data_IF_652069961347
#
_entry.id   IF_652069961347
#
_cell.length_a   1.000
_cell.length_b   1.000
_cell.length_c   1.000
_cell.angle_alpha   90.00
_cell.angle_beta   90.00
_cell.angle_gamma   90.00
#
_symmetry.space_group_name_H-M   'P 1'
#
loop_
_entity.id
_entity.type
_entity.pdbx_description
1 polymer ?
#
# COMPACT_ATOMS: atom_id res chain seq x y z
N UNK A 1 29.58 -23.88 -73.34
CA UNK A 1 30.98 -23.20 -72.85
C UNK A 1 30.56 -22.07 -72.75
N UNK A 2 30.90 -21.60 -71.39
CA UNK A 2 31.44 -19.76 -71.22
C UNK A 2 29.71 -19.25 -71.26
N UNK A 3 29.24 -18.57 -70.00
CA UNK A 3 29.36 -17.34 -68.84
C UNK A 3 29.52 -15.57 -69.97
N UNK A 4 28.99 -14.82 -69.65
CA UNK A 4 28.13 -14.23 -68.81
C UNK A 4 28.00 -13.54 -68.47
N UNK A 5 27.27 -12.58 -66.90
CA UNK A 5 27.14 -11.28 -66.68
C UNK A 5 26.34 -10.44 -67.35
N UNK A 6 25.50 -9.46 -66.94
CA UNK A 6 25.65 -8.05 -65.83
C UNK A 6 24.67 -7.17 -66.63
N UNK A 7 24.04 -6.63 -65.31
CA UNK A 7 22.73 -5.60 -66.12
C UNK A 7 22.02 -4.44 -64.61
N UNK A 8 22.54 -3.91 -64.08
CA UNK A 8 21.49 -3.23 -63.28
C UNK A 8 20.86 -2.18 -63.66
N UNK A 9 19.58 -1.02 -63.14
CA UNK A 9 19.28 -0.17 -63.00
C UNK A 9 18.13 0.54 -63.36
N UNK A 10 17.28 0.79 -62.53
CA UNK A 10 16.51 1.54 -62.88
C UNK A 10 15.89 2.65 -64.46
N UNK A 11 14.27 2.61 -63.44
CA UNK A 11 13.86 4.19 -64.29
C UNK A 11 13.14 4.73 -63.56
N UNK A 12 13.01 5.51 -62.62
CA UNK A 12 11.72 6.73 -62.03
C UNK A 12 10.95 7.20 -62.98
N UNK A 13 9.47 7.67 -62.50
CA UNK A 13 9.00 8.94 -63.13
C UNK A 13 8.00 8.79 -61.81
N UNK A 14 7.22 10.04 -61.64
CA UNK A 14 6.68 10.98 -60.78
C UNK A 14 5.19 11.56 -61.55
N UNK A 15 4.62 11.54 -61.32
CA UNK A 15 3.54 12.15 -61.49
C UNK A 15 2.06 12.39 -60.74
N UNK A 16 1.88 13.77 -60.48
CA UNK A 16 0.78 14.24 -59.69
C UNK A 16 -0.50 14.30 -59.40
N UNK A 17 -0.99 14.94 -58.49
CA UNK A 17 -2.67 14.74 -57.98
C UNK A 17 -3.71 15.59 -59.07
N UNK A 18 -5.16 15.49 -58.54
CA UNK A 18 -6.04 16.79 -58.15
C UNK A 18 -6.83 16.50 -56.86
N UNK A 19 -7.23 17.62 -56.53
CA UNK A 19 -8.18 17.38 -55.28
C UNK A 19 -9.80 17.87 -55.47
N UNK A 20 -10.16 17.08 -54.29
CA UNK A 20 -11.84 17.47 -53.93
C UNK A 20 -12.05 17.68 -52.89
N UNK A 21 -13.00 18.58 -52.55
CA UNK A 21 -13.09 19.04 -50.84
C UNK A 21 -14.48 18.45 -50.23
N UNK A 22 -14.25 17.83 -48.86
CA UNK A 22 -15.10 17.99 -47.77
C UNK A 22 -16.39 17.60 -47.08
N UNK A 23 -16.86 17.28 -46.57
CA UNK A 23 -16.41 18.05 -44.83
C UNK A 23 -16.57 17.08 -43.77
N UNK A 24 -16.26 17.71 -42.82
CA UNK A 24 -15.97 17.61 -41.26
C UNK A 24 -16.52 16.54 -40.62
N UNK A 25 -16.24 15.54 -40.18
CA UNK A 25 -15.95 14.70 -39.06
C UNK A 25 -15.33 14.68 -37.84
N UNK A 26 -14.82 15.37 -36.58
CA UNK A 26 -14.45 14.91 -35.78
C UNK A 26 -13.34 13.95 -35.16
N UNK A 27 -11.65 14.46 -35.09
CA UNK A 27 -10.69 14.01 -34.42
C UNK A 27 -10.81 12.73 -33.71
N UNK A 28 -10.77 11.61 -34.31
CA UNK A 28 -9.85 10.30 -33.85
C UNK A 28 -8.70 10.65 -33.54
N UNK A 29 -8.21 10.56 -32.45
CA UNK A 29 -7.06 10.96 -31.61
C UNK A 29 -6.23 8.95 -32.05
N UNK A 30 -5.22 9.36 -33.33
CA UNK A 30 -4.99 7.88 -33.17
C UNK A 30 -3.92 7.77 -32.31
N UNK A 31 -4.80 6.51 -31.48
CA UNK A 31 -4.10 5.96 -30.67
C UNK A 31 -2.60 5.34 -31.09
N UNK A 32 -1.77 5.78 -30.21
CA UNK A 32 -0.19 5.12 -31.17
C UNK A 32 -0.52 3.81 -30.18
N UNK A 33 0.14 3.01 -31.27
CA UNK A 33 -0.07 1.48 -30.99
C UNK A 33 1.12 1.29 -29.66
N UNK A 34 0.85 1.54 -28.32
CA UNK A 34 1.36 1.64 -27.39
C UNK A 34 2.41 -0.15 -27.33
N UNK A 35 3.67 0.11 -27.46
CA UNK A 35 4.39 -1.09 -27.19
C UNK A 35 4.14 -2.35 -26.71
N UNK A 36 3.74 -3.00 -27.26
CA UNK A 36 3.12 -4.33 -26.17
C UNK A 36 4.25 -5.13 -25.16
N UNK A 37 3.64 -5.20 -23.97
CA UNK A 37 4.76 -5.68 -22.99
C UNK A 37 5.17 -7.50 -23.40
N UNK A 38 6.58 -7.05 -23.06
CA UNK A 38 6.36 -8.80 -22.74
C UNK A 38 5.57 -9.32 -21.68
N UNK A 39 5.58 -10.53 -21.74
CA UNK A 39 5.26 -11.60 -20.80
C UNK A 39 5.86 -11.60 -19.37
N UNK A 40 5.19 -11.55 -17.89
CA UNK A 40 6.13 -11.52 -17.03
C UNK A 40 7.29 -12.37 -16.58
N UNK A 41 7.09 -13.51 -17.38
CA UNK A 41 7.85 -14.70 -17.15
C UNK A 41 9.01 -14.45 -18.23
N UNK A 42 8.90 -13.91 -19.39
CA UNK A 42 10.15 -14.04 -20.01
C UNK A 42 10.82 -12.67 -19.68
N UNK A 43 9.94 -11.54 -19.24
CA UNK A 43 10.73 -10.47 -18.54
C UNK A 43 12.02 -10.96 -17.52
N UNK A 44 11.23 -12.05 -16.34
CA UNK A 44 11.81 -12.16 -15.68
C UNK A 44 13.01 -12.96 -15.61
N UNK A 45 13.17 -13.79 -17.01
CA UNK A 45 13.67 -14.56 -17.51
C UNK A 45 14.68 -14.08 -18.10
N UNK A 46 14.81 -12.61 -18.35
CA UNK A 46 15.29 -11.81 -19.16
C UNK A 46 15.90 -12.23 -20.68
N UNK A 47 14.31 -13.29 -21.14
CA UNK A 47 14.43 -13.43 -22.84
C UNK A 47 13.27 -13.08 -23.27
N UNK A 48 13.56 -13.13 -25.02
CA UNK A 48 12.76 -12.46 -25.91
C UNK A 48 11.41 -13.54 -26.05
N UNK A 49 10.02 -12.63 -25.33
CA UNK A 49 9.38 -13.05 -25.88
C UNK A 49 8.82 -12.35 -27.34
N UNK A 50 7.74 -13.70 -27.87
CA UNK A 50 7.10 -13.86 -28.93
C UNK A 50 5.91 -13.19 -28.89
N UNK A 51 5.46 -12.41 -28.43
CA UNK A 51 4.34 -11.79 -27.58
C UNK A 51 2.58 -12.51 -27.91
N UNK A 52 2.89 -14.04 -28.53
CA UNK A 52 1.63 -14.71 -29.16
C UNK A 52 1.11 -15.07 -27.70
N UNK A 53 -0.85 -15.03 -27.98
CA UNK A 53 -1.25 -15.24 -26.44
C UNK A 53 -2.43 -16.16 -26.99
N UNK A 54 -2.89 -17.13 -26.28
CA UNK A 54 -2.84 -17.03 -24.68
C UNK A 54 -1.62 -16.83 -23.98
N UNK A 55 -0.37 -17.61 -24.54
CA UNK A 55 0.59 -18.13 -23.89
C UNK A 55 1.71 -17.97 -24.98
N UNK A 56 2.79 -16.79 -24.59
CA UNK A 56 4.17 -16.94 -25.71
C UNK A 56 4.73 -18.42 -25.98
N UNK A 57 5.15 -18.45 -27.12
CA UNK A 57 5.83 -19.63 -27.69
C UNK A 57 6.98 -19.87 -26.59
N UNK A 58 7.93 -19.32 -26.31
CA UNK A 58 8.86 -19.02 -25.50
C UNK A 58 8.78 -19.83 -23.81
N UNK A 59 7.41 -19.70 -23.08
CA UNK A 59 7.01 -20.33 -22.45
C UNK A 59 6.45 -21.48 -22.53
N UNK A 60 5.60 -21.64 -23.69
CA UNK A 60 4.93 -22.93 -24.34
C UNK A 60 5.87 -24.00 -24.08
N UNK A 61 6.80 -23.77 -24.50
CA UNK A 61 8.41 -24.37 -25.08
C UNK A 61 9.07 -25.00 -23.69
N UNK A 62 8.94 -24.22 -22.69
CA UNK A 62 9.49 -24.37 -21.58
C UNK A 62 8.37 -25.64 -20.89
N UNK A 63 7.39 -25.53 -20.58
CA UNK A 63 6.14 -25.85 -19.63
C UNK A 63 5.72 -25.42 -18.96
N UNK A 64 5.81 -23.50 -18.93
CA UNK A 64 5.31 -22.91 -17.82
C UNK A 64 3.75 -22.13 -18.07
N UNK A 65 3.29 -22.62 -18.95
CA UNK A 65 2.45 -21.65 -19.72
C UNK A 65 1.32 -21.57 -18.83
N UNK A 66 1.25 -21.59 -17.58
CA UNK A 66 0.10 -21.36 -16.67
C UNK A 66 0.82 -20.33 -15.62
N UNK A 67 2.24 -20.00 -16.04
CA UNK A 67 2.61 -18.88 -15.41
C UNK A 67 3.05 -17.68 -16.52
N UNK A 68 2.24 -17.60 -17.44
CA UNK A 68 2.93 -16.84 -18.72
C UNK A 68 1.77 -16.05 -18.99
N UNK A 69 1.82 -14.51 -18.69
CA UNK A 69 0.64 -13.73 -18.33
C UNK A 69 1.53 -12.54 -18.62
N UNK A 70 0.44 -11.46 -19.61
CA UNK A 70 0.75 -10.12 -20.01
C UNK A 70 -0.03 -9.22 -19.10
N UNK A 71 0.54 -7.96 -18.59
CA UNK A 71 0.21 -7.55 -17.75
C UNK A 71 -1.58 -6.84 -18.03
N UNK A 72 -1.77 -6.38 -19.62
CA UNK A 72 -3.46 -6.03 -19.50
C UNK A 72 -4.51 -6.89 -19.67
N UNK A 73 -4.22 -8.46 -19.28
CA UNK A 73 -5.01 -9.63 -19.15
C UNK A 73 -5.74 -9.78 -17.74
N UNK A 74 -5.22 -8.93 -16.89
CA UNK A 74 -5.10 -8.84 -15.55
C UNK A 74 -6.90 -7.79 -15.25
N UNK A 75 -7.08 -6.49 -16.16
CA UNK A 75 -7.54 -5.21 -16.67
C UNK A 75 -9.16 -6.64 -17.11
N UNK A 76 -9.06 -7.35 -18.24
CA UNK A 76 -10.75 -7.62 -18.96
C UNK A 76 -10.52 -8.91 -18.14
N UNK A 77 -10.12 -9.57 -16.98
CA UNK A 77 -10.93 -11.04 -16.78
C UNK A 77 -12.09 -10.00 -15.92
N UNK A 78 -11.06 -8.81 -14.93
CA UNK A 78 -12.21 -8.53 -13.95
C UNK A 78 -13.49 -7.75 -14.50
N UNK A 79 -13.17 -7.43 -15.54
CA UNK A 79 -14.20 -6.43 -16.92
C UNK A 79 -15.25 -7.53 -17.16
N UNK A 80 -14.80 -8.96 -17.52
CA UNK A 80 -15.77 -9.98 -18.31
C UNK A 80 -16.33 -10.35 -17.09
N UNK A 81 -16.00 -10.40 -16.02
CA UNK A 81 -16.63 -10.94 -14.57
C UNK A 81 -17.91 -10.10 -13.89
N UNK A 82 -18.00 -8.89 -13.92
CA UNK A 82 -19.08 -7.91 -14.22
C UNK A 82 -19.72 -7.33 -15.15
N UNK A 83 -19.71 -8.27 -16.18
CA UNK A 83 -20.85 -7.67 -17.43
C UNK A 83 -21.20 -8.41 -17.99
N UNK A 84 -21.61 -10.20 -17.69
CA UNK A 84 -22.73 -10.82 -17.88
C UNK A 84 -23.55 -11.49 -17.00
N UNK A 85 -24.90 -10.93 -17.23
CA UNK A 85 -26.01 -11.79 -16.86
C UNK A 85 -26.77 -12.43 -17.97
N UNK A 86 -26.84 -13.71 -18.16
CA UNK A 86 -26.97 -14.98 -19.18
C UNK A 86 -29.13 -14.70 -18.68
N UNK A 87 -29.88 -14.69 -19.14
CA UNK A 87 -31.28 -14.75 -18.98
C UNK A 87 -32.49 -15.41 -18.96
N UNK A 88 -33.22 -15.62 -17.79
CA UNK A 88 -34.64 -15.89 -17.68
C UNK A 88 -35.49 -15.23 -16.41
N UNK A 89 -36.02 -15.07 -16.35
CA UNK A 89 -37.51 -15.43 -16.97
C UNK A 89 -38.48 -14.11 -17.04
N UNK A 90 -39.80 -14.44 -18.43
CA UNK A 90 -40.45 -13.14 -18.42
C UNK A 90 -42.01 -13.85 -17.37
N UNK A 91 -42.35 -13.54 -16.21
CA UNK A 91 -44.38 -13.53 -16.38
C UNK A 91 -44.64 -12.33 -15.42
N UNK A 92 -45.69 -11.34 -15.77
CA UNK A 92 -46.54 -11.12 -14.81
C UNK A 92 -46.65 -11.12 -12.90
N UNK A 93 -47.07 -10.13 -12.28
CA UNK A 93 -48.29 -9.30 -12.07
C UNK A 93 -48.08 -7.91 -11.43
N UNK A 94 -48.80 -7.10 -11.25
CA UNK A 94 -49.21 -6.05 -10.30
C UNK A 94 -50.26 -6.15 -9.28
N UNK A 95 -50.20 -6.00 -8.37
CA UNK A 95 -50.78 -4.16 -8.29
C UNK A 95 -50.99 -3.86 -6.94
N UNK A 96 -50.74 -2.02 -7.26
CA UNK A 96 -51.53 -1.62 -6.41
C UNK A 96 -51.48 -0.86 -5.21
N UNK A 97 -51.55 -0.01 -4.89
CA UNK A 97 -52.00 1.56 -3.41
C UNK A 97 -50.61 0.83 -2.41
N UNK A 98 -50.70 2.55 -1.87
CA UNK A 98 -50.86 3.84 -1.96
C UNK A 98 -50.28 4.31 -0.81
N UNK A 99 -49.76 5.67 -0.93
CA UNK A 99 -50.03 6.90 0.17
C UNK A 99 -49.21 6.80 1.18
N UNK A 100 -48.48 7.63 1.65
CA UNK A 100 -48.77 8.83 2.24
C UNK A 100 -47.17 9.38 2.59
N UNK A 101 -47.39 10.88 1.81
CA UNK A 101 -46.32 12.05 2.43
C UNK A 101 -45.99 12.38 3.60
N UNK A 102 -44.72 12.64 3.84
CA UNK A 102 -44.59 13.18 4.97
C UNK A 102 -42.84 14.37 5.35
N UNK A 103 -43.27 15.50 4.60
CA UNK A 103 -42.43 16.44 4.92
C UNK A 103 -42.01 17.02 6.27
N UNK A 104 -41.20 16.80 6.56
CA UNK A 104 -40.13 17.81 7.59
C UNK A 104 -39.33 18.61 7.59
N UNK A 105 -38.89 19.38 7.25
CA UNK A 105 -38.30 20.93 6.88
C UNK A 105 -38.42 21.66 9.21
N UNK A 106 -36.68 21.45 8.84
CA UNK A 106 -36.49 22.70 10.03
C UNK A 106 -35.10 22.07 10.45
N UNK A 107 -34.56 23.21 11.08
CA UNK A 107 -33.84 24.71 11.12
C UNK A 107 -32.62 25.21 10.96
N UNK A 108 -32.61 25.45 10.35
CA UNK A 108 -30.66 26.11 10.67
C UNK A 108 -30.49 26.92 12.37
N UNK A 109 -29.58 27.50 12.47
CA UNK A 109 -29.38 28.69 13.42
C UNK A 109 -27.88 28.92 12.36
N UNK A 110 -27.42 29.69 12.25
CA UNK A 110 -27.19 31.35 12.09
C UNK A 110 -25.62 31.70 13.31
N UNK A 111 -24.98 32.01 12.17
CA UNK A 111 -24.03 33.05 12.96
C UNK A 111 -23.32 32.94 14.22
N UNK A 112 -22.11 33.01 14.22
CA UNK A 112 -21.22 33.46 15.36
C UNK A 112 -19.66 34.04 14.46
N UNK A 113 -19.77 35.48 14.89
CA UNK A 113 -18.77 36.11 14.69
C UNK A 113 -17.52 35.71 14.52
N UNK A 114 -16.62 36.37 13.36
CA UNK A 114 -15.49 36.65 13.30
C UNK A 114 -14.86 37.61 13.86
N UNK A 115 -13.54 37.45 14.92
CA UNK A 115 -12.75 38.50 15.31
C UNK A 115 -11.88 38.68 14.88
N UNK A 116 -11.31 39.67 14.10
CA UNK A 116 -10.06 39.64 13.40
C UNK A 116 -9.30 41.02 14.64
N UNK A 117 -7.95 40.28 14.26
CA UNK A 117 -7.15 41.17 15.76
C UNK A 117 -6.79 42.51 14.70
N UNK A 118 -6.17 43.15 15.03
CA UNK A 118 -5.23 44.38 14.16
C UNK A 118 -3.61 43.99 14.18
N UNK A 119 -2.84 44.25 13.04
CA UNK A 119 -1.90 44.42 12.84
C UNK A 119 -1.15 45.58 13.06
N UNK A 120 -0.15 45.62 13.75
CA UNK A 120 0.51 47.00 14.04
C UNK A 120 1.69 47.51 13.14
N UNK A 121 1.56 48.91 12.40
CA UNK A 121 2.27 49.05 11.29
C UNK A 121 3.86 49.01 11.16
N UNK A 122 4.22 49.13 10.21
CA UNK A 122 5.93 49.02 9.63
C UNK A 122 5.99 50.57 9.67
N UNK A 123 7.13 50.02 10.38
CA UNK A 123 8.07 51.43 10.72
C UNK A 123 9.26 51.27 9.32
N UNK A 124 9.30 52.65 8.83
CA UNK A 124 10.20 52.77 7.65
C UNK A 124 11.38 53.81 8.15
N UNK A 125 12.45 53.41 8.68
CA UNK A 125 13.30 54.23 8.37
C UNK A 125 14.63 54.64 7.69
N UNK A 126 15.08 55.78 7.52
CA UNK A 126 15.96 55.73 6.22
C UNK A 126 17.02 55.31 6.34
N UNK A 127 17.76 54.81 5.30
CA UNK A 127 18.89 54.44 4.67
C UNK A 127 19.95 55.09 4.81
N UNK A 128 21.64 54.75 5.76
CA UNK A 128 22.25 55.57 5.56
C UNK A 128 23.56 55.67 4.41
N UNK A 129 24.18 56.47 3.85
CA UNK A 129 24.94 56.69 2.60
C UNK A 129 26.29 55.70 2.51
N UNK A 130 26.61 55.63 1.63
CA UNK A 130 27.60 54.75 0.54
C UNK A 130 28.84 55.80 0.76
N UNK A 131 30.43 55.48 1.69
CA UNK A 131 30.91 55.94 1.13
C UNK A 131 32.35 55.25 0.71
N UNK A 132 33.13 55.22 -0.44
CA UNK A 132 34.15 54.52 -1.23
C UNK A 132 35.22 54.19 -0.71
N UNK A 133 36.20 53.08 -0.36
CA UNK A 133 37.59 52.79 0.84
C UNK A 133 37.83 51.97 -0.28
N UNK A 134 39.08 51.93 -1.23
CA UNK A 134 39.74 51.08 -1.51
C UNK A 134 40.62 49.77 -1.05
N UNK A 135 39.78 49.04 -1.93
CA UNK A 135 41.34 47.61 -2.12
C UNK A 135 42.00 47.68 -0.35
N UNK A 136 41.84 46.68 0.11
CA UNK A 136 43.01 45.64 0.47
C UNK A 136 42.32 44.56 0.48
N UNK A 137 43.84 43.62 0.04
CA UNK A 137 43.77 42.01 -0.25
C UNK A 137 43.41 41.40 1.11
N UNK A 138 42.36 40.76 0.99
CA UNK A 138 42.18 39.92 2.48
C UNK A 138 42.50 38.62 2.32
N UNK A 139 43.93 38.33 3.08
CA UNK A 139 44.51 37.41 3.77
C UNK A 139 43.32 35.98 4.00
N UNK A 140 43.59 34.84 3.14
CA UNK A 140 42.70 33.56 3.51
C UNK A 140 42.72 33.18 4.84
N UNK A 141 41.84 33.35 5.85
CA UNK A 141 41.47 33.26 7.34
C UNK A 141 41.58 31.66 7.32
N UNK A 142 42.74 31.07 7.62
CA UNK A 142 42.74 29.73 8.57
C UNK A 142 42.59 29.77 9.76
N UNK A 143 41.02 29.99 10.16
CA UNK A 143 40.54 29.61 11.42
C UNK A 143 40.46 27.58 11.45
N UNK A 144 41.22 27.18 11.31
CA UNK A 144 40.96 25.61 11.50
C UNK A 144 40.16 25.70 12.81
N UNK A 145 39.10 26.41 12.96
CA UNK A 145 38.41 24.97 14.53
C UNK A 145 39.07 23.63 13.52
N UNK A 146 38.98 22.90 14.94
CA UNK A 146 39.69 21.50 14.74
C UNK A 146 37.90 20.56 14.76
N UNK A 147 38.00 20.23 13.28
CA UNK A 147 36.42 19.95 13.11
C UNK A 147 36.68 18.35 13.71
N UNK A 148 35.79 18.03 14.50
CA UNK A 148 35.73 16.69 15.03
C UNK A 148 34.76 15.69 13.59
N UNK A 149 36.15 14.88 12.90
CA UNK A 149 35.76 14.01 12.71
C UNK A 149 35.36 12.46 12.43
N UNK A 150 34.03 11.99 11.94
CA UNK A 150 33.66 10.70 11.97
C UNK A 150 35.07 9.43 11.71
N UNK A 151 34.92 8.57 12.87
CA UNK A 151 36.45 8.08 12.69
C UNK A 151 36.15 7.11 11.44
N UNK A 152 35.04 6.77 11.23
CA UNK A 152 34.91 6.05 9.55
C UNK A 152 35.46 7.33 8.12
N UNK A 153 35.37 8.09 8.38
CA UNK A 153 35.39 9.46 7.37
C UNK A 153 37.35 10.09 7.86
N UNK A 154 37.91 9.92 8.07
CA UNK A 154 39.00 10.96 8.88
C UNK A 154 40.15 10.65 7.62
N UNK A 155 39.57 9.60 6.32
CA UNK A 155 41.01 9.26 5.70
C UNK A 155 41.72 10.82 4.67
N UNK A 156 42.74 10.88 5.53
CA UNK A 156 43.71 12.38 4.58
C UNK A 156 43.22 12.55 3.31
N UNK A 157 43.40 11.19 1.87
CA UNK A 157 43.06 11.03 0.78
C UNK A 157 41.47 11.65 -0.15
N UNK A 158 40.39 10.97 0.97
CA UNK A 158 39.51 11.86 0.35
C UNK A 158 39.61 13.57 0.72
N UNK A 159 39.05 14.06 -0.75
CA UNK A 159 39.07 15.22 -0.77
C UNK A 159 38.00 16.21 -0.67
N UNK A 160 36.94 16.22 -0.23
CA UNK A 160 35.92 16.39 0.12
C UNK A 160 34.95 16.23 1.24
N UNK A 161 34.93 17.52 2.36
CA UNK A 161 34.72 17.50 3.58
C UNK A 161 33.49 18.06 3.76
N UNK A 162 32.18 17.05 3.75
CA UNK A 162 31.15 17.63 3.89
C UNK A 162 30.82 17.74 5.83
N UNK A 163 29.90 18.85 6.46
CA UNK A 163 29.69 18.67 7.60
C UNK A 163 28.70 18.76 7.88
N UNK A 164 28.13 18.59 8.84
CA UNK A 164 26.68 18.03 9.63
C UNK A 164 26.42 19.42 10.26
N UNK A 165 25.19 19.26 10.73
CA UNK A 165 24.15 20.63 11.63
C UNK A 165 24.71 20.85 12.70
N UNK A 166 25.32 19.51 13.10
CA UNK A 166 25.72 19.83 14.52
C UNK A 166 27.30 19.18 14.36
N UNK A 167 28.29 19.65 13.49
CA UNK A 167 29.46 19.84 13.73
C UNK A 167 30.71 19.07 13.13
N UNK A 168 30.01 18.25 13.06
CA UNK A 168 30.63 16.74 12.64
C UNK A 168 31.01 16.72 11.23
N UNK A 169 32.07 16.65 10.99
CA UNK A 169 32.92 16.19 9.52
C UNK A 169 33.31 14.66 9.14
N UNK A 170 32.82 14.59 7.75
CA UNK A 170 32.84 13.89 7.00
C UNK A 170 33.93 13.93 5.67
N UNK A 171 34.53 13.14 5.22
CA UNK A 171 35.80 13.30 4.52
C UNK A 171 35.44 12.31 3.50
N UNK A 172 35.11 12.21 2.38
CA UNK A 172 34.82 11.74 1.38
C UNK A 172 35.12 11.61 -0.08
N UNK A 173 35.55 10.46 -0.87
CA UNK A 173 35.74 10.23 -2.04
C UNK A 173 34.48 11.05 -3.05
N UNK A 174 35.05 12.00 -3.60
CA UNK A 174 34.25 12.75 -4.91
C UNK A 174 33.40 11.38 -5.61
N UNK A 175 34.14 10.32 -5.91
CA UNK A 175 33.71 8.98 -6.91
C UNK A 175 32.40 9.02 -6.00
N UNK A 176 31.87 8.61 -4.59
CA UNK A 176 30.90 8.18 -3.88
C UNK A 176 30.02 8.63 -4.22
N UNK A 177 30.14 10.21 -4.04
CA UNK A 177 29.20 10.91 -3.83
C UNK A 177 28.76 11.45 -5.74
N UNK A 178 29.55 11.08 -6.53
CA UNK A 178 29.11 11.66 -7.85
C UNK A 178 28.12 10.22 -8.45
N UNK A 179 28.79 9.08 -7.93
CA UNK A 179 27.70 7.91 -8.52
C UNK A 179 26.21 7.38 -7.71
N UNK A 180 26.57 8.18 -6.73
CA UNK A 180 25.75 7.58 -5.14
C UNK A 180 24.72 8.61 -4.97
N UNK A 181 24.66 10.46 -5.20
CA UNK A 181 23.67 11.02 -4.59
C UNK A 181 24.00 12.40 -5.65
N UNK A 182 22.70 13.27 -5.39
CA UNK A 182 23.18 14.91 -5.70
C UNK A 182 24.08 15.97 -5.29
N UNK A 183 24.51 14.94 -3.97
CA UNK A 183 25.10 15.87 -2.80
C UNK A 183 26.23 17.05 -3.86
N UNK A 184 27.18 17.82 -2.90
CA UNK A 184 28.01 18.86 -3.68
C UNK A 184 28.94 17.89 -4.26
N UNK A 185 30.36 17.82 -4.63
CA UNK A 185 31.31 17.29 -4.97
C UNK A 185 32.57 18.69 -4.16
N UNK A 186 31.97 19.44 -3.81
CA UNK A 186 33.09 20.48 -2.73
C UNK A 186 32.38 20.18 -1.54
N UNK A 187 33.13 21.11 -1.19
CA UNK A 187 32.93 21.30 0.67
C UNK A 187 31.88 22.03 0.63
N UNK A 188 31.00 21.90 1.57
CA UNK A 188 29.83 22.29 1.91
C UNK A 188 29.62 21.46 3.75
N UNK A 189 28.28 22.66 4.18
CA UNK A 189 27.53 22.24 5.61
C UNK A 189 25.98 21.54 5.24
N UNK A 190 25.70 21.00 5.75
CA UNK A 190 24.38 20.05 5.45
C UNK A 190 23.67 20.70 6.66
N UNK A 191 22.41 20.15 6.26
CA UNK A 191 21.44 20.38 7.33
C UNK A 191 20.95 19.25 8.34
N UNK A 192 21.57 17.84 8.05
CA UNK A 192 21.37 17.19 8.61
C UNK A 192 22.09 17.03 9.74
N UNK A 193 21.89 16.50 10.74
CA UNK A 193 22.70 15.93 11.90
C UNK A 193 23.95 14.79 11.96
N UNK A 194 24.59 14.39 12.34
CA UNK A 194 25.43 13.52 12.21
C UNK A 194 25.02 12.26 12.33
N UNK A 195 24.38 12.06 13.27
CA UNK A 195 23.58 10.27 12.94
C UNK A 195 22.79 10.12 11.98
N UNK A 196 22.26 11.21 11.19
CA UNK A 196 21.37 10.50 10.04
C UNK A 196 22.67 10.74 8.50
N UNK A 197 23.36 12.09 8.80
CA UNK A 197 24.25 12.17 7.63
C UNK A 197 25.57 10.63 7.75
N UNK A 198 26.02 10.44 8.72
CA UNK A 198 27.08 9.90 8.71
C UNK A 198 26.62 8.40 8.60
N UNK A 199 24.89 8.12 8.86
CA UNK A 199 24.58 7.11 8.59
C UNK A 199 24.66 6.54 7.37
N UNK A 200 23.34 8.10 6.59
CA UNK A 200 23.58 7.66 4.79
C UNK A 200 25.12 7.70 3.78
N UNK A 201 26.32 8.15 4.46
CA UNK A 201 27.47 8.34 4.08
C UNK A 201 28.36 7.06 4.40
N UNK A 202 27.94 6.11 5.36
CA UNK A 202 28.42 4.83 5.18
C UNK A 202 27.14 3.69 4.52
N UNK A 203 26.54 4.40 4.23
CA UNK A 203 25.46 3.23 3.21
C UNK A 203 26.06 3.29 1.61
N UNK A 204 25.76 4.76 1.14
CA UNK A 204 26.46 4.51 -0.39
C UNK A 204 28.60 4.46 -0.31
N UNK A 205 28.81 4.55 1.04
CA UNK A 205 30.55 4.54 0.54
C UNK A 205 30.52 2.19 1.05
N UNK A 206 29.41 1.48 1.37
CA UNK A 206 29.55 0.29 1.53
C UNK A 206 29.94 -0.14 2.73
N UNK A 207 30.16 0.67 3.68
CA UNK A 207 30.38 0.35 4.78
C UNK A 207 29.21 0.31 6.22
N UNK A 208 27.72 -0.09 5.46
CA UNK A 208 26.70 -0.37 6.62
C UNK A 208 26.02 0.38 7.17
N UNK A 209 24.52 0.74 7.09
CA UNK A 209 24.17 1.37 8.23
C UNK A 209 24.08 0.96 9.21
N UNK A 210 24.29 0.22 10.05
CA UNK A 210 24.54 -0.29 10.93
C UNK A 210 22.78 -0.48 12.01
N UNK A 211 22.88 -0.89 12.94
CA UNK A 211 21.84 -1.46 13.24
C UNK A 211 20.78 -0.32 13.81
N UNK A 212 19.02 -0.03 13.31
CA UNK A 212 18.23 0.36 13.82
C UNK A 212 17.56 0.15 14.88
N UNK A 213 17.12 1.35 15.61
CA UNK A 213 16.77 1.55 16.63
C UNK A 213 15.38 1.96 16.87
N UNK A 214 15.19 3.15 16.20
CA UNK A 214 13.57 3.83 16.06
C UNK A 214 13.36 3.57 14.52
N UNK A 215 11.85 3.54 14.48
CA UNK A 215 11.19 3.84 13.23
C UNK A 215 11.83 5.35 12.89
N UNK A 216 11.58 6.08 13.63
CA UNK A 216 11.83 7.63 13.59
C UNK A 216 13.58 8.49 13.00
N UNK A 217 14.57 7.78 13.49
CA UNK A 217 15.81 7.29 12.70
C UNK A 217 15.66 6.70 11.27
N UNK A 218 15.02 5.90 10.64
CA UNK A 218 14.86 5.03 9.59
C UNK A 218 13.90 6.86 8.81
N UNK A 219 12.99 6.96 9.42
CA UNK A 219 12.05 7.99 8.59
C UNK A 219 13.43 9.29 8.39
N UNK A 220 13.71 9.63 9.43
CA UNK A 220 14.73 10.87 8.93
C UNK A 220 15.32 10.65 7.88
N UNK A 221 16.64 9.31 8.14
CA UNK A 221 17.71 9.19 7.20
C UNK A 221 16.83 8.80 5.65
N UNK A 222 15.72 8.37 5.59
CA UNK A 222 15.05 8.14 4.15
C UNK A 222 14.55 9.51 3.67
N UNK A 223 14.43 10.46 4.45
CA UNK A 223 13.74 11.85 3.93
C UNK A 223 15.09 12.42 3.68
N UNK A 224 16.40 12.36 4.18
CA UNK A 224 17.46 12.47 3.56
C UNK A 224 18.13 12.13 2.47
N UNK A 225 17.87 10.74 2.53
CA UNK A 225 18.18 9.95 0.80
C UNK A 225 17.32 10.18 -0.03
N UNK A 226 16.17 10.66 0.15
CA UNK A 226 15.37 11.18 -0.67
C UNK A 226 15.55 12.80 -1.47
N UNK A 227 16.12 14.17 -0.54
CA UNK A 227 16.38 14.98 -0.77
C UNK A 227 17.92 15.05 -1.21
N UNK A 228 18.73 14.06 -1.06
CA UNK A 228 20.13 13.33 -1.62
C UNK A 228 19.82 12.89 -3.07
N UNK A 229 18.73 12.34 -3.25
CA UNK A 229 18.42 11.15 -4.55
C UNK A 229 19.61 10.07 -4.77
N UNK A 230 19.48 9.35 -3.26
CA UNK A 230 20.38 8.32 -3.44
C UNK A 230 19.52 7.33 -2.99
N UNK A 231 19.33 6.83 -4.44
CA UNK A 231 18.20 5.46 -4.49
C UNK A 231 18.76 4.07 -4.29
N UNK A 232 20.11 4.19 -3.98
CA UNK A 232 21.12 2.69 -2.71
C UNK A 232 20.30 2.75 -1.56
N UNK A 233 20.49 3.87 -0.73
CA UNK A 233 19.91 4.05 0.58
C UNK A 233 18.58 3.32 0.61
N UNK A 234 17.55 4.52 -0.20
CA UNK A 234 16.19 4.05 -0.26
C UNK A 234 15.24 2.80 0.05
N UNK A 235 16.43 2.11 -1.36
CA UNK A 235 16.06 0.70 -1.78
C UNK A 235 16.18 -0.43 -0.34
N UNK A 236 17.60 0.07 -0.03
CA UNK A 236 17.94 -1.05 1.15
C UNK A 236 16.86 -0.15 2.38
N UNK A 237 16.53 0.58 2.83
CA UNK A 237 15.22 1.11 3.74
C UNK A 237 14.24 0.16 3.67
N UNK A 238 13.75 0.16 2.03
CA UNK A 238 12.39 -0.60 1.21
C UNK A 238 12.30 -1.78 1.98
N UNK A 239 13.64 -2.62 1.50
CA UNK A 239 13.94 -4.06 1.00
C UNK A 239 13.92 -4.97 3.01
N UNK A 240 15.12 -4.23 3.58
CA UNK A 240 15.41 -4.50 4.47
C UNK A 240 15.11 -3.73 6.15
N UNK A 241 14.99 -2.80 5.66
CA UNK A 241 14.76 -1.95 7.31
C UNK A 241 13.20 -2.46 7.76
N UNK A 242 12.40 -1.91 7.02
CA UNK A 242 10.70 -1.61 7.09
C UNK A 242 10.14 -3.30 7.99
N UNK A 243 10.89 -4.21 7.69
CA UNK A 243 10.16 -5.52 7.79
C UNK A 243 10.83 -5.62 9.36
N UNK A 244 11.39 -5.11 9.98
CA UNK A 244 12.07 -5.55 11.07
C UNK A 244 11.07 -4.70 12.20
N UNK A 245 10.31 -3.99 11.79
CA UNK A 245 9.18 -2.88 12.40
C UNK A 245 7.73 -3.56 12.36
N UNK A 246 8.04 -4.20 11.30
CA UNK A 246 6.29 -4.59 10.83
C UNK A 246 5.29 -5.05 12.39
N UNK A 247 6.40 -6.21 13.02
CA UNK A 247 5.84 -6.92 14.30
C UNK A 247 5.55 -6.25 15.38
N UNK A 248 6.09 -5.03 15.79
CA UNK A 248 6.23 -4.42 16.62
C UNK A 248 5.36 -2.92 16.77
N UNK A 249 5.39 -2.51 15.29
CA UNK A 249 4.71 -0.83 14.94
C UNK A 249 3.91 -1.17 13.55
N UNK A 250 3.09 -1.90 13.10
CA UNK A 250 2.16 -1.94 11.69
C UNK A 250 2.20 -1.06 11.35
N UNK A 251 1.19 -0.01 11.96
CA UNK A 251 0.12 0.98 11.75
C UNK A 251 1.35 2.58 11.66
N UNK A 252 2.65 2.60 12.16
CA UNK A 252 3.66 3.10 11.81
C UNK A 252 4.32 2.96 10.50
N UNK A 253 4.44 1.60 10.53
CA UNK A 253 5.32 1.40 8.90
C UNK A 253 4.04 2.30 8.29
N UNK A 254 3.09 1.90 8.10
CA UNK A 254 1.55 1.84 6.91
C UNK A 254 1.55 3.27 7.02
N UNK A 255 2.14 4.24 7.92
CA UNK A 255 1.36 5.99 7.77
C UNK A 255 2.89 6.13 6.93
N UNK A 256 4.27 5.71 7.48
CA UNK A 256 5.70 5.89 7.33
C UNK A 256 5.37 5.83 5.38
N UNK A 257 5.22 4.58 4.80
CA UNK A 257 4.81 4.08 3.60
C UNK A 257 3.95 4.69 2.85
N UNK A 258 2.86 4.87 3.23
CA UNK A 258 2.10 6.06 2.70
C UNK A 258 2.08 7.36 2.38
N UNK A 259 3.02 7.50 3.47
CA UNK A 259 3.57 9.21 2.87
C UNK A 259 4.41 9.00 2.09
N UNK A 260 5.64 8.53 1.79
CA UNK A 260 6.49 8.24 1.08
C UNK A 260 5.66 7.47 -0.06
N UNK A 261 4.43 7.24 -0.45
CA UNK A 261 3.79 6.86 -1.77
C UNK A 261 4.56 5.06 -2.22
N UNK A 262 4.99 4.27 -1.21
CA UNK A 262 5.69 3.14 -1.17
C UNK A 262 4.64 2.15 -1.00
N UNK A 263 3.69 2.28 -2.70
CA UNK A 263 2.09 1.36 -2.48
C UNK A 263 3.03 -0.21 -1.98
N UNK A 264 3.74 -0.71 -2.16
CA UNK A 264 4.28 -2.32 -2.15
C UNK A 264 4.18 -2.60 -0.49
N UNK A 265 5.40 -1.80 -0.14
CA UNK A 265 5.11 -1.39 1.36
C UNK A 265 3.98 -1.03 2.38
N UNK A 266 2.96 -0.39 2.10
CA UNK A 266 1.71 0.31 2.53
C UNK A 266 0.73 -0.90 2.34
N UNK A 267 0.61 -1.51 1.07
CA UNK A 267 0.33 -2.77 0.91
C UNK A 267 0.48 -3.94 1.79
N UNK A 268 2.39 -4.36 1.91
CA UNK A 268 2.37 -5.44 2.97
C UNK A 268 2.14 -4.55 4.26
N UNK A 269 1.96 -3.57 5.15
CA UNK A 269 1.52 -2.80 5.95
C UNK A 269 0.48 -2.85 6.43
N UNK A 270 -0.33 -2.76 5.57
CA UNK A 270 -1.98 -3.09 5.89
C UNK A 270 -1.89 -4.47 6.45
N UNK A 271 -1.64 -5.39 6.01
CA UNK A 271 -1.76 -6.84 6.02
C UNK A 271 -1.72 -7.28 7.51
N UNK A 272 -0.75 -6.40 8.15
CA UNK A 272 -0.43 -6.20 9.62
C UNK A 272 -1.06 -5.81 10.63
N UNK A 273 -1.91 -4.49 10.28
CA UNK A 273 -2.95 -3.89 10.61
C UNK A 273 -3.84 -4.61 11.40
N UNK A 274 -4.49 -5.93 10.37
CA UNK A 274 -5.33 -6.58 10.79
C UNK A 274 -5.59 -7.37 12.11
N UNK A 275 -3.78 -7.06 12.58
CA UNK A 275 -3.95 -7.50 14.38
C UNK A 275 -4.07 -6.27 15.33
N UNK A 276 -4.17 -5.58 14.83
CA UNK A 276 -4.73 -4.39 15.91
C UNK A 276 -6.12 -3.92 15.70
N UNK A 277 -6.54 -3.00 16.82
CA UNK A 277 -7.89 -2.57 17.08
C UNK A 277 -7.42 -1.07 16.43
N UNK A 278 -7.82 -0.70 15.17
CA UNK A 278 -7.70 0.63 14.55
C UNK A 278 -8.65 1.65 15.24
N UNK A 279 -9.70 0.77 16.62
CA UNK A 279 -10.61 2.22 17.05
C UNK A 279 -10.24 2.29 19.00
N UNK A 280 -8.55 1.91 18.84
CA UNK A 280 -8.20 1.83 20.04
C UNK A 280 -7.60 3.25 20.52
N UNK A 281 -7.75 4.49 21.46
CA UNK A 281 -7.50 5.76 21.40
C UNK A 281 -6.06 5.89 21.33
N UNK A 282 -5.07 5.11 21.52
CA UNK A 282 -3.93 4.97 21.05
C UNK A 282 -3.19 5.19 20.18
N UNK A 283 -3.90 4.72 19.12
CA UNK A 283 -3.95 4.74 17.42
C UNK A 283 -4.37 6.28 17.44
N UNK A 284 -5.25 7.43 17.54
CA UNK A 284 -5.85 7.99 16.92
C UNK A 284 -4.37 8.96 16.41
N UNK A 285 -3.75 9.53 17.33
CA UNK A 285 -2.59 10.78 16.61
C UNK A 285 -1.79 9.84 15.41
N UNK A 286 -1.51 8.32 15.28
CA UNK A 286 -1.24 8.26 14.13
C UNK A 286 -2.16 7.86 13.00
N UNK A 287 -3.26 7.89 13.24
CA UNK A 287 -4.58 8.18 11.91
C UNK A 287 -4.38 9.38 11.45
N UNK A 288 -4.49 10.18 12.18
CA UNK A 288 -4.75 11.81 12.27
C UNK A 288 -3.74 12.04 10.94
N UNK A 289 -2.59 11.21 10.87
CA UNK A 289 -1.52 11.68 10.41
C UNK A 289 -1.67 10.78 8.89
N UNK A 290 -2.35 10.18 8.69
CA UNK A 290 -2.48 9.73 7.50
C UNK A 290 -3.06 9.91 6.31
N UNK A 291 -2.49 10.04 5.23
CA UNK A 291 -3.39 10.38 4.09
C UNK A 291 -4.67 9.94 3.67
N UNK A 292 -5.48 10.64 3.48
CA UNK A 292 -7.17 10.24 4.18
C UNK A 292 -7.63 9.39 2.62
N UNK A 293 -6.62 9.19 1.80
CA UNK A 293 -6.84 7.94 0.73
C UNK A 293 -6.54 6.68 1.40
N UNK A 294 -5.14 6.87 1.96
CA UNK A 294 -4.73 5.27 2.65
C UNK A 294 -5.52 4.97 4.01
N UNK A 295 -6.06 5.82 4.35
CA UNK A 295 -6.77 5.67 5.58
C UNK A 295 -8.19 5.23 5.26
N UNK A 296 -8.89 5.54 4.52
CA UNK A 296 -10.13 4.67 3.75
C UNK A 296 -9.90 3.57 2.85
N UNK A 297 -8.66 3.41 2.66
CA UNK A 297 -8.59 1.83 2.08
C UNK A 297 -8.25 1.06 3.07
N UNK A 298 -7.45 1.39 3.87
CA UNK A 298 -7.25 0.88 5.24
C UNK A 298 -8.44 0.59 6.06
N UNK A 299 -9.70 1.36 6.86
CA UNK A 299 -10.74 1.15 6.83
C UNK A 299 -11.61 0.70 6.31
N UNK A 300 -11.38 0.49 4.76
CA UNK A 300 -12.60 -0.53 4.30
C UNK A 300 -11.85 -1.49 4.15
N UNK A 301 -10.67 -2.05 3.94
CA UNK A 301 -9.85 -3.19 4.31
C UNK A 301 -10.92 -3.61 5.38
N UNK A 302 -10.75 -3.41 6.68
CA UNK A 302 -11.50 -4.10 8.10
C UNK A 302 -12.44 -3.70 7.94
N UNK A 303 -13.11 -3.06 7.61
CA UNK A 303 -14.61 -3.43 8.14
C UNK A 303 -14.97 -4.21 6.55
N UNK A 304 -14.54 -4.63 5.17
CA UNK A 304 -14.54 -5.39 4.10
C UNK A 304 -14.27 -6.79 4.86
N UNK A 305 -13.61 -7.05 5.61
CA UNK A 305 -13.63 -8.25 6.11
C UNK A 305 -14.32 -8.75 7.67
N UNK A 306 -14.61 -7.99 8.19
CA UNK A 306 -16.20 -8.39 8.57
C UNK A 306 -17.02 -8.66 8.47
N UNK A 307 -17.41 -7.44 7.47
CA UNK A 307 -18.96 -7.60 6.84
C UNK A 307 -18.88 -8.78 5.83
N UNK A 308 -17.76 -9.37 5.04
CA UNK A 308 -17.81 -10.48 4.51
C UNK A 308 -17.60 -12.52 5.78
N UNK A 309 -16.80 -11.92 6.94
CA UNK A 309 -16.87 -12.93 7.89
C UNK A 309 -18.35 -12.71 8.44
N UNK A 310 -19.67 -11.92 8.28
CA UNK A 310 -20.48 -11.92 9.05
C UNK A 310 -21.77 -12.34 8.01
N UNK A 311 -21.53 -12.17 6.83
CA UNK A 311 -22.09 -13.39 5.94
C UNK A 311 -22.08 -14.22 5.26
N UNK A 312 -20.75 -14.39 5.69
CA UNK A 312 -20.22 -16.11 5.79
C UNK A 312 -21.01 -17.33 6.92
N UNK A 313 -20.76 -16.52 7.87
CA UNK A 313 -20.96 -17.34 9.10
C UNK A 313 -22.55 -17.22 9.41
N UNK A 314 -23.50 -16.18 8.79
CA UNK A 314 -24.67 -16.56 8.29
C UNK A 314 -25.34 -16.16 7.29
N UNK A 315 -24.93 -17.29 6.34
CA UNK A 315 -25.43 -18.04 5.27
C UNK A 315 -26.59 -18.32 5.28
N UNK A 316 -27.78 -18.92 4.43
CA UNK A 316 -28.61 -20.00 3.97
C UNK A 316 -29.42 -20.05 5.20
N UNK A 317 -29.39 -18.99 5.86
CA UNK A 317 -30.19 -18.59 7.00
C UNK A 317 -30.22 -19.48 8.55
N UNK A 318 -28.86 -20.24 8.36
CA UNK A 318 -27.85 -20.74 9.27
C UNK A 318 -26.93 -20.31 9.79
N UNK A 319 -26.21 -20.78 11.01
CA UNK A 319 -25.56 -20.06 11.47
C UNK A 319 -23.63 -21.37 11.50
N UNK A 320 -22.93 -20.91 10.96
CA UNK A 320 -21.77 -21.56 10.88
C UNK A 320 -22.16 -22.55 10.20
N UNK A 321 -22.71 -22.17 9.18
CA UNK A 321 -23.45 -23.35 7.96
C UNK A 321 -23.82 -24.74 8.70
N UNK A 322 -24.04 -24.88 9.58
CA UNK A 322 -24.59 -25.90 10.43
C UNK A 322 -26.23 -26.20 10.17
N UNK A 323 -26.29 -27.43 9.49
CA UNK A 323 -27.59 -27.54 8.78
C UNK A 323 -28.67 -28.06 9.89
N UNK A 324 -28.15 -29.25 11.10
CA UNK A 324 -28.48 -29.63 12.01
C UNK A 324 -27.71 -30.00 12.95
N UNK A 325 -28.80 -29.44 14.40
CA UNK A 325 -27.81 -29.47 15.54
C UNK A 325 -27.17 -31.17 15.80
N UNK A 326 -25.99 -30.76 16.39
CA UNK A 326 -25.30 -32.06 17.02
C UNK A 326 -25.76 -32.78 17.88
N UNK A 327 -26.82 -32.01 18.74
CA UNK A 327 -27.36 -32.30 19.57
C UNK A 327 -28.67 -33.00 20.00
N UNK A 328 -29.80 -32.67 19.09
CA UNK A 328 -31.22 -32.83 19.19
C UNK A 328 -31.07 -33.16 17.92
N UNK A 329 -30.84 -33.41 16.78
CA UNK A 329 -30.40 -33.47 15.53
C UNK A 329 -32.01 -33.02 14.80
N UNK A 330 -32.34 -31.58 14.86
CA UNK A 330 -33.28 -30.55 14.05
C UNK A 330 -32.67 -29.92 13.77
N UNK A 331 -33.09 -29.26 12.57
CA UNK A 331 -32.40 -27.84 11.70
C UNK A 331 -32.85 -26.70 13.07
N UNK A 332 -32.15 -25.86 13.14
CA UNK A 332 -32.05 -23.92 13.96
C UNK A 332 -32.21 -23.39 12.75
N UNK A 333 -32.66 -22.49 12.96
CA UNK A 333 -32.60 -21.29 12.01
C UNK A 333 -31.93 -20.57 13.00
N UNK A 334 -31.97 -19.03 11.96
CA UNK A 334 -31.30 -17.94 12.60
C UNK A 334 -32.28 -17.56 13.79
N UNK A 335 -33.37 -17.24 13.67
CA UNK A 335 -34.59 -16.89 14.32
C UNK A 335 -34.95 -17.80 15.83
N UNK A 336 -34.51 -19.28 15.69
CA UNK A 336 -34.67 -20.25 16.83
C UNK A 336 -33.59 -20.42 17.29
N UNK A 337 -32.42 -19.69 17.61
CA UNK A 337 -30.94 -20.19 17.92
C UNK A 337 -30.12 -19.05 18.52
N UNK A 338 -31.03 -18.56 19.18
CA UNK A 338 -30.80 -17.24 20.06
C UNK A 338 -28.92 -17.19 20.40
N UNK A 339 -28.68 -18.26 21.62
CA UNK A 339 -27.22 -18.90 21.99
C UNK A 339 -26.08 -18.80 20.51
N UNK A 340 -26.66 -19.25 19.74
CA UNK A 340 -25.76 -19.31 17.70
C UNK A 340 -25.30 -17.81 17.82
N UNK A 341 -26.79 -17.48 17.66
CA UNK A 341 -26.59 -15.79 17.61
C UNK A 341 -25.93 -14.85 18.35
N UNK A 342 -25.62 -15.04 19.55
CA UNK A 342 -24.86 -14.54 20.66
C UNK A 342 -23.73 -14.67 20.04
N UNK A 343 -23.01 -15.34 20.09
CA UNK A 343 -21.97 -16.20 19.63
C UNK A 343 -20.92 -15.57 18.64
N UNK A 344 -22.46 -15.64 17.26
CA UNK A 344 -21.96 -14.67 16.50
C UNK A 344 -22.10 -13.34 15.99
N UNK A 345 -22.25 -12.87 16.97
CA UNK A 345 -22.40 -11.59 17.60
C UNK A 345 -21.08 -11.25 18.30
N UNK A 346 -20.99 -12.11 19.11
CA UNK A 346 -19.75 -12.15 19.56
C UNK A 346 -18.28 -12.05 18.86
N UNK A 347 -18.18 -13.12 18.22
CA UNK A 347 -17.61 -13.24 16.76
C UNK A 347 -17.29 -11.99 15.76
N UNK A 348 -18.50 -11.44 15.54
CA UNK A 348 -18.27 -10.00 14.44
C UNK A 348 -18.22 -9.02 15.15
N UNK A 349 -18.01 -8.95 17.02
CA UNK A 349 -17.78 -8.05 17.39
C UNK A 349 -15.84 -8.12 17.65
N UNK A 350 -15.10 -9.32 17.74
CA UNK A 350 -14.22 -10.07 17.56
C UNK A 350 -13.43 -9.41 16.36
N UNK A 351 -14.05 -9.44 15.42
CA UNK A 351 -13.63 -9.53 13.70
C UNK A 351 -13.75 -7.96 13.76
N UNK A 352 -14.34 -7.07 14.43
CA UNK A 352 -14.10 -5.05 14.75
C UNK A 352 -12.74 -4.70 15.12
N UNK A 353 -12.60 -5.50 16.20
CA UNK A 353 -11.43 -5.45 16.91
C UNK A 353 -9.82 -6.12 16.24
N UNK A 354 -9.90 -7.27 15.99
CA UNK A 354 -8.86 -7.91 15.05
C UNK A 354 -9.61 -8.88 14.08
N UNK A 355 -9.21 -8.20 12.97
CA UNK A 355 -10.00 -8.38 11.96
C UNK A 355 -8.98 -9.50 10.95
N UNK A 356 -7.88 -9.86 11.78
CA UNK A 356 -7.17 -10.92 11.18
C UNK A 356 -7.46 -12.43 11.33
N UNK A 357 -8.81 -12.17 13.37
CA UNK A 357 -9.22 -13.38 13.57
C UNK A 357 -8.10 -14.46 14.28
N UNK A 358 -7.14 -14.35 15.01
CA UNK A 358 -6.33 -15.09 15.66
C UNK A 358 -6.98 -15.48 16.45
N UNK A 359 -7.65 -14.94 17.46
CA UNK A 359 -8.54 -15.49 18.44
C UNK A 359 -9.54 -15.96 17.92
N UNK A 360 -10.24 -16.32 17.16
CA UNK A 360 -10.95 -17.04 16.55
C UNK A 360 -10.19 -18.44 16.10
N UNK A 361 -9.01 -17.97 15.49
CA UNK A 361 -8.68 -19.55 15.00
C UNK A 361 -7.73 -20.23 15.92
N UNK A 362 -7.24 -19.49 17.15
CA UNK A 362 -6.66 -20.15 18.34
C UNK A 362 -7.44 -21.15 19.31
N UNK A 363 -9.27 -20.76 18.80
CA UNK A 363 -10.08 -21.55 19.68
C UNK A 363 -10.49 -20.70 20.97
N UNK A 364 -9.79 -19.32 21.33
CA UNK A 364 -10.32 -18.32 22.65
C UNK A 364 -11.75 -18.58 22.67
N UNK A 365 -12.70 -18.59 21.85
CA UNK A 365 -13.62 -18.10 22.03
C UNK A 365 -15.02 -19.30 22.37
N UNK A 366 -14.35 -20.42 22.59
CA UNK A 366 -14.63 -21.74 23.54
C UNK A 366 -14.76 -21.57 24.59
N UNK A 367 -14.23 -20.19 25.51
CA UNK A 367 -13.59 -20.29 26.45
C UNK A 367 -14.56 -19.11 26.76
N UNK A 368 -15.46 -18.16 26.28
CA UNK A 368 -16.49 -17.26 25.99
C UNK A 368 -17.61 -17.32 26.46
N UNK A 369 -18.39 -16.91 27.65
CA UNK A 369 -19.39 -16.91 27.89
C UNK A 369 -21.01 -17.55 27.49
N UNK A 370 -20.47 -16.66 26.22
CA UNK A 370 -21.88 -17.33 25.19
C UNK A 370 -21.84 -18.77 24.75
N UNK A 371 -20.16 -19.46 24.88
CA UNK A 371 -20.04 -20.54 23.97
C UNK A 371 -19.89 -21.99 25.32
N UNK A 372 -19.74 -21.38 26.94
CA UNK A 372 -19.64 -21.96 27.97
C UNK A 372 -20.18 -23.31 28.04
N UNK A 373 -19.84 -24.59 28.36
CA UNK A 373 -20.03 -25.83 27.73
C UNK A 373 -20.93 -26.31 27.06
N UNK A 374 -21.21 -25.23 26.03
CA UNK A 374 -21.42 -25.98 24.50
C UNK A 374 -22.75 -26.01 24.62
N UNK A 375 -23.43 -24.88 25.63
CA UNK A 375 -24.55 -25.28 25.77
C UNK A 375 -25.14 -24.00 24.78
N UNK A 376 -24.82 -24.08 23.36
CA UNK A 376 -25.42 -23.89 22.00
C UNK A 376 -27.28 -24.12 21.54
N UNK A 377 -28.04 -25.20 21.95
CA UNK A 377 -29.05 -25.42 21.64
C UNK A 377 -30.01 -25.29 22.86
N UNK A 378 -31.23 -25.09 22.30
CA UNK A 378 -32.32 -24.39 23.14
C UNK A 378 -33.05 -25.68 24.21
N UNK A 379 -32.79 -26.77 23.33
CA UNK A 379 -33.70 -27.94 23.59
C UNK A 379 -32.72 -28.74 24.73
N UNK A 380 -31.88 -29.01 24.72
CA UNK A 380 -31.03 -28.79 25.75
C UNK A 380 -29.57 -28.43 26.10
N UNK A 381 -29.95 -27.00 26.86
CA UNK A 381 -28.85 -26.39 27.45
C UNK A 381 -27.97 -27.06 28.21
N UNK A 382 -27.52 -28.58 28.68
CA UNK A 382 -27.04 -28.74 29.50
C UNK A 382 -26.61 -30.24 29.20
N UNK A 383 -26.91 -30.28 27.76
CA UNK A 383 -25.99 -31.48 26.99
C UNK A 383 -24.64 -31.93 27.07
N UNK A 384 -23.72 -32.22 27.99
CA UNK A 384 -22.22 -32.83 27.86
C UNK A 384 -22.55 -33.94 27.27
N UNK A 385 -21.82 -33.46 25.91
CA UNK A 385 -21.81 -35.02 25.01
C UNK A 385 -20.93 -36.00 25.67
N UNK A 386 -21.67 -36.68 26.31
CA UNK A 386 -21.63 -38.28 26.60
C UNK A 386 -21.84 -38.86 24.90
N UNK A 387 -20.86 -38.91 24.39
CA UNK A 387 -20.28 -39.73 23.18
C UNK A 387 -21.50 -39.46 22.21
N UNK A 388 -21.78 -38.44 21.01
CA UNK A 388 -22.39 -38.26 20.20
C UNK A 388 -20.76 -38.93 18.93
N UNK A 389 -21.39 -40.10 18.34
CA UNK A 389 -20.44 -40.18 17.09
C UNK A 389 -20.34 -38.81 15.93
N UNK A 390 -20.22 -38.16 16.16
CA UNK A 390 -19.62 -36.83 15.12
C UNK A 390 -18.84 -35.90 15.52
N UNK A 391 -18.51 -34.57 14.61
CA UNK A 391 -18.36 -33.27 15.44
C UNK A 391 -19.28 -32.52 16.05
N UNK A 392 -18.66 -32.20 17.10
CA UNK A 392 -19.65 -31.25 17.94
C UNK A 392 -19.55 -30.23 17.28
N UNK A 393 -20.34 -28.96 18.08
CA UNK A 393 -20.32 -27.78 17.24
C UNK A 393 -18.87 -26.81 17.38
N UNK A 394 -18.23 -27.13 18.60
CA UNK A 394 -16.91 -26.75 18.90
C UNK A 394 -15.98 -26.96 17.18
N UNK A 395 -16.30 -27.88 16.81
CA UNK A 395 -15.73 -28.64 15.41
C UNK A 395 -15.68 -28.47 14.31
N UNK A 396 -17.23 -28.01 14.02
CA UNK A 396 -17.79 -27.79 12.84
C UNK A 396 -17.77 -26.15 12.87
N UNK A 397 -17.97 -25.15 13.87
CA UNK A 397 -17.29 -24.03 13.86
C UNK A 397 -15.96 -23.63 13.73
N UNK A 398 -15.10 -24.07 14.29
CA UNK A 398 -13.47 -24.22 13.39
C UNK A 398 -13.63 -24.77 12.35
N UNK A 399 -14.16 -25.12 11.79
CA UNK A 399 -13.99 -25.73 10.56
C UNK A 399 -14.05 -24.49 9.55
N UNK A 400 -15.95 -23.66 9.69
CA UNK A 400 -16.61 -23.21 9.21
C UNK A 400 -15.53 -21.94 9.20
N UNK A 401 -15.10 -21.39 10.66
CA UNK A 401 -13.73 -20.46 10.65
C UNK A 401 -12.20 -20.61 9.46
N UNK A 402 -11.71 -21.39 9.62
CA UNK A 402 -10.73 -22.04 8.72
C UNK A 402 -11.22 -21.16 7.64
N UNK A 403 -12.47 -21.94 6.58
CA UNK A 403 -13.10 -21.72 5.87
C UNK A 403 -12.47 -20.31 5.15
N UNK A 404 -13.77 -20.02 6.10
CA UNK A 404 -13.47 -18.59 5.65
C UNK A 404 -12.97 -17.40 6.15
N UNK A 405 -11.79 -17.40 7.28
CA UNK A 405 -10.72 -16.51 7.04
C UNK A 405 -9.57 -16.69 6.06
N UNK A 406 -9.38 -17.28 5.10
CA UNK A 406 -8.46 -17.90 4.58
C UNK A 406 -8.98 -17.57 3.57
N UNK A 407 -10.28 -17.03 3.10
CA UNK A 407 -11.00 -16.29 1.84
C UNK A 407 -10.89 -14.82 1.37
N UNK A 408 -10.61 -14.31 3.30
CA UNK A 408 -11.02 -13.18 3.75
C UNK A 408 -9.80 -11.84 2.45
N UNK A 409 -10.17 -10.68 2.22
CA UNK A 409 -8.88 -9.77 1.60
C UNK A 409 -8.18 -9.70 2.75
N UNK A 410 -7.11 -9.32 1.99
CA UNK A 410 -5.30 -9.45 3.42
C UNK A 410 -4.67 -8.12 3.34
N UNK A 411 -4.89 -7.25 2.34
CA UNK A 411 -4.33 -6.17 1.66
C UNK A 411 -4.94 -5.17 1.33
N UNK A 412 -4.73 -3.54 0.94
CA UNK A 412 -5.42 -2.80 0.92
C UNK A 412 -5.33 -2.57 -0.65
#
# INVERSE_FOLDING_TARGET
MTTPFSGMAKHEKVAAAPCTSTPDNLTAKRQRNEAGSSCAECVRMKTRCDREKPHCGGCQKRGIVTRCTYLRDFIRQDADRTNNPSPASQAEQAPSESQASGSKKRKRPADVLQVEAPVPPVDTGPLPRVHPILSCSVPVRAHRNAHQYDPAFADAEATVVLTSSDDISYRVHPFNLRTASTLPQVDAILDEPSKVLGRLLRMISGLGAGKWETLDDVRYVAAAAQKYGMLGPVLDIRCTVLASFLAEQPLKVFLFAARCGWEDEAKLASKHTLQISLHDDQHAPVLDQIPSQYLNRLTRLHRTRRDKFKAHILRDNKCFGIGVCPCCHQAHTQADAPALLNLVNLMVWEMDRQPAGLDLLSGKWKEWPAYHDGNLCLKYPSFRTSQPEGPGYGDQIMEDLKACLGTLPSII
#
